data_IF_448563769200
#
_entry.id   IF_448563769200
#
_cell.length_a   1.000
_cell.length_b   1.000
_cell.length_c   1.000
_cell.angle_alpha   90.00
_cell.angle_beta   90.00
_cell.angle_gamma   90.00
#
_symmetry.space_group_name_H-M   'P 1'
#
loop_
_entity.id
_entity.type
_entity.pdbx_description
1 polymer ?
#
# COMPACT_ATOMS: atom_id res chain seq x y z
N UNK A 1 -61.41 -10.54 27.80
CA UNK A 1 -60.04 -11.19 27.66
C UNK A 1 -59.31 -10.14 26.15
N UNK A 2 -58.62 -8.89 26.51
CA UNK A 2 -58.83 -7.92 25.68
C UNK A 2 -57.38 -8.25 24.31
N UNK A 3 -57.99 -8.68 23.54
CA UNK A 3 -56.86 -8.64 22.27
C UNK A 3 -55.90 -7.45 21.94
N UNK A 4 -56.09 -6.39 22.95
CA UNK A 4 -55.04 -5.13 22.63
C UNK A 4 -53.66 -5.60 23.65
N UNK A 5 -54.07 -6.40 24.42
CA UNK A 5 -52.66 -6.51 25.50
C UNK A 5 -51.85 -8.16 24.70
N UNK A 6 -52.27 -8.66 24.02
CA UNK A 6 -51.91 -9.64 23.11
C UNK A 6 -50.40 -8.94 22.34
N UNK A 7 -51.44 -7.90 21.24
CA UNK A 7 -50.50 -7.06 20.46
C UNK A 7 -49.01 -6.36 20.91
N UNK A 8 -49.53 -6.19 21.96
CA UNK A 8 -48.15 -4.88 23.11
C UNK A 8 -47.49 -6.23 23.40
N UNK A 9 -47.42 -7.05 23.99
CA UNK A 9 -46.49 -8.14 24.36
C UNK A 9 -45.35 -8.60 23.07
N UNK A 10 -45.93 -8.70 21.83
CA UNK A 10 -45.82 -9.55 21.02
C UNK A 10 -44.56 -8.50 20.21
N UNK A 11 -44.68 -6.89 20.07
CA UNK A 11 -44.00 -5.94 19.58
C UNK A 11 -42.91 -5.57 20.55
N UNK A 12 -42.84 -5.78 21.69
CA UNK A 12 -41.84 -5.53 23.07
C UNK A 12 -40.46 -6.99 22.25
N UNK A 13 -41.30 -8.22 22.01
CA UNK A 13 -40.32 -9.52 22.04
C UNK A 13 -39.39 -9.04 20.56
N UNK A 14 -40.31 -8.79 19.59
CA UNK A 14 -39.55 -8.49 18.06
C UNK A 14 -38.14 -7.29 18.55
N UNK A 15 -38.56 -6.32 19.12
CA UNK A 15 -37.49 -5.67 19.39
C UNK A 15 -36.25 -5.72 20.03
N UNK A 16 -36.49 -6.49 20.66
CA UNK A 16 -34.93 -6.97 21.37
C UNK A 16 -34.28 -7.85 20.91
N UNK A 17 -34.78 -8.94 20.18
CA UNK A 17 -34.15 -9.81 18.95
C UNK A 17 -33.08 -9.14 18.19
N UNK A 18 -33.18 -8.10 17.85
CA UNK A 18 -32.61 -7.52 16.67
C UNK A 18 -31.27 -6.61 17.23
N UNK A 19 -31.10 -6.41 18.21
CA UNK A 19 -29.68 -5.87 18.86
C UNK A 19 -29.18 -6.88 19.64
N UNK A 20 -29.16 -8.18 18.93
CA UNK A 20 -28.29 -9.53 19.55
C UNK A 20 -27.29 -9.37 18.22
N UNK A 21 -26.44 -8.54 18.36
CA UNK A 21 -24.63 -8.37 17.83
C UNK A 21 -24.34 -8.96 16.47
N UNK A 22 -24.15 -8.24 15.78
CA UNK A 22 -23.03 -8.92 14.49
C UNK A 22 -22.15 -8.34 14.98
N UNK A 23 -21.83 -9.85 15.68
CA UNK A 23 -20.56 -9.91 16.08
C UNK A 23 -19.43 -10.41 14.58
N UNK A 24 -18.90 -9.74 14.27
CA UNK A 24 -17.88 -9.86 13.33
C UNK A 24 -17.02 -10.22 14.14
N UNK A 25 -17.28 -11.88 13.23
CA UNK A 25 -15.80 -12.50 14.27
C UNK A 25 -14.50 -11.76 13.93
N UNK A 26 -13.88 -11.06 14.66
CA UNK A 26 -12.91 -10.33 14.72
C UNK A 26 -11.63 -11.75 14.90
N UNK A 27 -10.77 -11.80 13.78
CA UNK A 27 -9.62 -12.32 13.22
C UNK A 27 -8.95 -12.79 14.81
N UNK A 28 -8.48 -14.15 15.32
CA UNK A 28 -7.50 -13.72 16.20
C UNK A 28 -6.53 -12.62 16.19
N UNK A 29 -6.11 -11.98 17.16
CA UNK A 29 -5.34 -10.61 17.29
C UNK A 29 -3.98 -11.24 16.62
N UNK A 30 -2.87 -10.75 16.10
CA UNK A 30 -2.06 -10.66 15.14
C UNK A 30 -0.88 -11.78 16.36
N UNK A 31 -0.08 -12.69 16.23
CA UNK A 31 0.37 -13.26 17.59
C UNK A 31 1.74 -12.90 17.06
N UNK A 32 2.65 -12.37 17.85
CA UNK A 32 4.32 -12.72 17.41
C UNK A 32 4.97 -14.13 17.37
N UNK A 33 5.98 -14.42 16.74
CA UNK A 33 6.40 -15.20 16.37
C UNK A 33 5.25 -16.08 14.80
N UNK A 34 4.36 -15.67 15.12
CA UNK A 34 3.73 -16.02 13.95
C UNK A 34 3.18 -15.03 12.63
N UNK A 35 2.89 -14.40 13.03
CA UNK A 35 1.80 -12.97 12.11
C UNK A 35 3.22 -11.88 11.99
N UNK A 36 3.93 -11.44 12.94
CA UNK A 36 4.80 -10.49 12.56
C UNK A 36 6.03 -11.31 13.71
N UNK A 37 7.08 -10.47 13.51
CA UNK A 37 8.21 -10.13 14.39
C UNK A 37 8.79 -8.63 15.11
N UNK A 38 8.82 -8.80 16.29
CA UNK A 38 9.36 -7.87 16.96
C UNK A 38 10.82 -7.58 17.18
N UNK A 39 11.53 -6.39 16.59
CA UNK A 39 13.00 -6.42 16.37
C UNK A 39 13.44 -6.16 17.83
N UNK A 40 14.36 -6.75 18.04
CA UNK A 40 15.43 -6.86 19.55
C UNK A 40 15.86 -5.20 19.23
N UNK A 41 15.97 -4.75 18.56
CA UNK A 41 16.47 -3.06 18.16
C UNK A 41 15.72 -2.84 16.92
N UNK A 42 14.72 -1.83 17.50
CA UNK A 42 13.68 -0.80 16.41
C UNK A 42 14.83 -0.18 15.27
N UNK A 43 14.06 0.15 14.24
CA UNK A 43 15.04 0.87 13.37
C UNK A 43 14.38 2.33 13.19
N UNK A 44 15.28 2.74 13.27
CA UNK A 44 15.01 4.66 12.84
C UNK A 44 13.24 4.71 11.90
N UNK A 45 12.75 5.35 12.74
CA UNK A 45 11.95 6.36 11.85
C UNK A 45 12.07 7.23 10.92
N UNK A 46 11.50 7.29 9.69
CA UNK A 46 11.25 8.46 9.00
C UNK A 46 10.40 9.94 9.10
N UNK A 47 9.24 8.77 9.29
CA UNK A 47 7.67 9.67 9.89
C UNK A 47 7.99 11.03 11.23
N UNK A 48 6.84 11.96 11.14
CA UNK A 48 6.83 12.85 11.83
C UNK A 48 6.84 12.69 12.78
N UNK A 49 7.47 13.07 13.92
CA UNK A 49 7.13 12.87 15.44
C UNK A 49 5.87 12.83 15.62
N UNK A 50 5.14 11.90 16.53
CA UNK A 50 3.79 11.38 16.83
C UNK A 50 3.38 10.75 15.73
N UNK A 51 3.44 10.61 14.71
CA UNK A 51 3.08 9.82 13.58
C UNK A 51 3.74 8.31 13.69
N UNK A 52 2.74 7.02 13.21
CA UNK A 52 3.39 5.78 12.65
C UNK A 52 3.33 5.57 11.78
N UNK A 53 4.67 5.39 11.42
CA UNK A 53 5.49 4.75 10.43
C UNK A 53 5.27 3.02 9.51
N UNK A 54 5.16 2.96 8.65
CA UNK A 54 4.44 1.84 8.24
C UNK A 54 5.29 2.02 6.61
N UNK A 55 5.96 0.45 6.70
CA UNK A 55 7.53 0.91 5.41
C UNK A 55 6.83 -0.57 4.51
N UNK A 56 6.74 -0.13 3.12
CA UNK A 56 6.50 -1.47 2.45
C UNK A 56 7.82 -1.65 1.69
N UNK A 57 8.52 -2.42 1.76
CA UNK A 57 9.84 -2.99 1.17
C UNK A 57 9.19 -3.70 -0.11
N UNK A 58 9.77 -2.95 -1.11
CA UNK A 58 8.81 -3.79 -2.50
C UNK A 58 10.04 -3.63 -3.91
N UNK A 59 9.94 -4.32 -4.93
CA UNK A 59 10.65 -4.25 -5.94
C UNK A 59 9.65 -4.48 -7.56
N UNK A 60 9.96 -3.15 -8.26
CA UNK A 60 8.89 -2.88 -9.33
C UNK A 60 8.67 -4.65 -10.40
N UNK A 61 9.84 -5.03 -9.98
CA UNK A 61 9.29 -6.56 -10.74
C UNK A 61 9.36 -7.84 -9.56
N UNK A 62 9.30 -7.38 -8.60
CA UNK A 62 8.33 -8.72 -7.67
C UNK A 62 7.00 -9.38 -7.90
N UNK A 63 6.42 -10.28 -8.42
CA UNK A 63 5.27 -10.80 -9.21
C UNK A 63 4.43 -10.43 -7.52
N UNK A 64 4.69 -10.55 -6.29
CA UNK A 64 4.14 -10.90 -5.03
C UNK A 64 3.44 -9.49 -4.96
N UNK A 65 4.91 -8.08 -5.01
CA UNK A 65 4.33 -7.44 -4.51
C UNK A 65 3.67 -6.69 -5.93
N UNK A 66 3.68 -6.74 -7.11
CA UNK A 66 2.82 -6.59 -8.06
C UNK A 66 1.19 -7.00 -7.44
N UNK A 67 0.52 -8.52 -6.88
CA UNK A 67 -0.51 -8.98 -6.59
C UNK A 67 -0.67 -7.73 -5.35
N UNK A 68 -0.35 -7.55 -4.67
CA UNK A 68 -0.22 -6.95 -3.12
C UNK A 68 -1.22 -5.73 -3.36
N UNK A 69 -0.23 -4.44 -4.50
CA UNK A 69 -0.39 -3.03 -4.88
C UNK A 69 -2.37 -3.14 -4.71
N UNK A 70 -2.67 -3.60 -5.21
CA UNK A 70 -4.57 -3.01 -5.11
C UNK A 70 -5.17 -3.52 -3.83
N UNK A 71 -4.24 -4.28 -2.87
CA UNK A 71 -5.07 -4.43 -1.47
C UNK A 71 -4.17 -2.80 -0.30
N UNK A 72 -3.02 -2.79 -0.70
CA UNK A 72 -2.18 -1.81 -0.26
C UNK A 72 -3.37 -0.25 -0.74
N UNK A 73 -3.35 -0.12 -1.68
CA UNK A 73 -3.87 0.61 -2.61
C UNK A 73 -5.29 1.42 -1.78
N UNK A 74 -6.37 0.32 -1.70
CA UNK A 74 -7.55 0.05 -1.18
C UNK A 74 -6.94 0.42 0.75
N UNK A 75 -6.32 -0.29 1.28
CA UNK A 75 -5.85 0.34 2.50
C UNK A 75 -5.20 1.75 2.76
N UNK A 76 -4.24 2.27 1.99
CA UNK A 76 -4.13 3.54 1.63
C UNK A 76 -5.23 4.49 2.22
N UNK A 77 -6.16 4.16 1.47
CA UNK A 77 -7.51 5.73 1.21
C UNK A 77 -8.01 5.37 2.80
N UNK A 78 -8.10 4.44 3.28
CA UNK A 78 -8.39 4.21 4.53
C UNK A 78 -7.73 4.74 5.98
N UNK A 79 -6.78 4.74 5.74
CA UNK A 79 -5.47 4.38 6.71
C UNK A 79 -5.93 5.17 7.69
N UNK A 80 -5.56 5.44 9.04
CA UNK A 80 -5.77 6.27 9.85
C UNK A 80 -5.14 7.58 9.66
N UNK A 81 -5.46 9.17 10.07
CA UNK A 81 -4.66 9.99 9.93
C UNK A 81 -3.17 10.05 10.73
N UNK A 82 -2.74 9.50 11.63
CA UNK A 82 -1.89 9.27 12.53
C UNK A 82 -0.59 8.26 11.42
N UNK A 83 -1.39 8.00 11.04
CA UNK A 83 -0.24 6.70 9.95
C UNK A 83 0.37 7.45 8.98
N UNK A 84 1.64 6.67 8.10
CA UNK A 84 2.23 7.38 7.16
C UNK A 84 2.71 6.03 6.40
N UNK A 85 2.21 6.01 5.38
CA UNK A 85 2.99 4.99 4.63
C UNK A 85 4.29 5.58 3.59
N UNK A 86 5.60 5.14 3.89
CA UNK A 86 6.57 4.96 2.99
C UNK A 86 7.22 3.46 2.10
N UNK A 87 7.31 3.64 1.12
CA UNK A 87 7.73 3.12 -0.21
C UNK A 87 9.28 2.70 0.19
N UNK A 88 9.93 1.37 0.26
CA UNK A 88 11.34 1.54 -0.18
C UNK A 88 11.72 0.35 -0.80
N UNK A 89 12.27 0.41 -2.46
CA UNK A 89 12.27 -0.16 -2.99
C UNK A 89 13.64 -0.80 -2.52
N UNK A 90 13.43 -2.41 -2.55
CA UNK A 90 14.86 -3.43 -2.29
C UNK A 90 16.28 -3.51 -3.06
N UNK A 91 17.56 -3.25 -2.45
CA UNK A 91 18.63 -3.16 -3.22
C UNK A 91 19.21 -4.48 -3.01
N UNK A 92 18.59 -5.70 -3.41
CA UNK A 92 19.13 -7.32 -2.86
C UNK A 92 20.29 -7.40 -4.04
N UNK A 93 20.23 -6.58 -5.19
CA UNK A 93 20.87 -6.82 -6.05
C UNK A 93 21.54 -5.84 -7.41
N UNK A 94 22.56 -5.09 -7.82
CA UNK A 94 23.24 -4.18 -8.27
C UNK A 94 21.74 -3.90 -10.05
N UNK A 95 21.17 -5.10 -10.53
CA UNK A 95 20.52 -5.16 -11.65
C UNK A 95 19.01 -4.60 -10.85
N UNK A 96 18.67 -4.38 -9.59
CA UNK A 96 17.45 -3.65 -9.36
C UNK A 96 17.74 -1.92 -9.37
N UNK A 97 18.86 -1.90 -9.17
CA UNK A 97 19.28 0.29 -9.21
C UNK A 97 18.26 0.48 -10.00
N UNK A 98 18.00 0.43 -11.33
CA UNK A 98 17.45 1.22 -12.26
C UNK A 98 15.77 1.14 -12.16
N UNK A 99 15.03 0.26 -11.35
CA UNK A 99 13.67 0.77 -10.84
C UNK A 99 14.14 1.17 -9.69
N UNK A 100 15.34 1.25 -8.63
CA UNK A 100 14.98 2.22 -7.47
C UNK A 100 15.03 3.10 -7.52
N UNK A 101 16.05 3.97 -8.33
CA UNK A 101 15.95 5.13 -8.98
C UNK A 101 14.66 5.66 -9.44
N UNK A 102 13.65 5.30 -10.15
CA UNK A 102 12.94 5.02 -11.26
C UNK A 102 12.18 5.89 -9.56
N UNK A 103 11.70 4.98 -8.83
CA UNK A 103 10.73 4.85 -7.63
C UNK A 103 11.49 6.26 -7.20
N UNK A 104 12.45 6.66 -6.86
CA UNK A 104 13.04 7.97 -5.74
C UNK A 104 12.58 8.99 -6.81
N UNK A 105 12.80 8.89 -8.22
CA UNK A 105 12.64 9.65 -9.84
C UNK A 105 11.08 10.36 -9.30
N UNK A 106 10.08 9.17 -9.44
CA UNK A 106 9.05 9.72 -9.78
C UNK A 106 8.35 10.31 -8.10
N UNK A 107 8.93 9.85 -6.65
CA UNK A 107 8.68 10.48 -5.48
C UNK A 107 9.02 11.68 -5.46
N UNK A 108 10.23 12.02 -5.94
CA UNK A 108 10.63 13.53 -5.86
C UNK A 108 9.56 14.51 -7.00
N UNK A 109 9.46 13.98 -7.70
CA UNK A 109 8.48 14.69 -8.76
C UNK A 109 6.66 14.63 -8.22
N UNK A 110 6.60 13.83 -7.16
CA UNK A 110 5.21 14.18 -7.00
C UNK A 110 4.04 13.04 -7.81
N UNK A 111 5.06 12.20 -8.40
CA UNK A 111 4.19 10.97 -9.29
C UNK A 111 3.80 9.90 -9.21
N UNK A 112 4.28 9.16 -7.66
CA UNK A 112 3.92 8.19 -7.32
C UNK A 112 3.02 7.60 -7.46
N UNK A 113 1.44 8.71 -6.98
CA UNK A 113 0.20 8.16 -7.04
C UNK A 113 -0.22 8.16 -8.29
N UNK A 114 0.18 8.37 -9.67
CA UNK A 114 -0.06 8.31 -10.74
C UNK A 114 0.64 7.45 -11.55
N UNK A 115 1.65 7.28 -11.75
CA UNK A 115 2.32 6.52 -12.12
C UNK A 115 3.09 4.98 -11.70
N UNK A 116 2.97 4.93 -10.04
CA UNK A 116 3.26 3.42 -9.38
C UNK A 116 2.75 2.50 -10.23
N UNK A 117 1.80 2.31 -10.14
CA UNK A 117 0.82 1.01 -10.85
C UNK A 117 1.05 0.72 -12.24
N UNK A 118 1.56 2.00 -13.06
CA UNK A 118 1.85 2.17 -14.39
C UNK A 118 3.15 1.21 -14.42
N UNK A 119 4.19 1.73 -13.70
CA UNK A 119 5.58 0.67 -13.52
C UNK A 119 5.12 -0.59 -13.35
N UNK A 120 4.16 -1.19 -12.38
CA UNK A 120 3.82 -2.45 -12.15
C UNK A 120 3.30 -2.84 -13.52
N UNK A 121 2.29 -2.47 -14.22
CA UNK A 121 1.33 -2.86 -15.47
C UNK A 121 2.87 -3.25 -16.52
N UNK A 122 3.58 -2.09 -16.99
CA UNK A 122 4.75 -1.94 -18.16
C UNK A 122 5.25 -2.98 -17.44
N UNK A 123 5.99 -3.74 -16.34
CA UNK A 123 6.89 -5.53 -16.32
C UNK A 123 5.53 -6.19 -16.52
N UNK A 124 5.13 -6.45 -15.45
CA UNK A 124 3.84 -7.81 -15.35
C UNK A 124 2.91 -7.83 -16.29
N UNK A 125 2.75 -7.02 -17.00
CA UNK A 125 1.60 -7.04 -18.13
C UNK A 125 2.34 -6.80 -19.41
N UNK A 126 2.90 -5.84 -19.85
CA UNK A 126 3.62 -5.21 -20.88
C UNK A 126 4.84 -6.02 -21.03
N UNK A 127 5.69 -6.61 -20.26
CA UNK A 127 6.58 -7.72 -20.29
C UNK A 127 7.52 -6.41 -20.99
N UNK A 128 7.75 -5.39 -20.08
CA UNK A 128 9.11 -4.37 -20.21
C UNK A 128 9.78 -4.50 -19.09
N UNK A 129 11.23 -5.10 -19.65
CA UNK A 129 12.01 -5.16 -18.05
C UNK A 129 12.58 -4.10 -16.91
N UNK A 130 12.58 -3.05 -17.56
CA UNK A 130 13.20 -1.75 -17.28
C UNK A 130 14.14 -1.71 -16.19
N UNK A 131 15.08 -2.53 -16.64
CA UNK A 131 16.31 -3.01 -15.82
C UNK A 131 17.59 -2.18 -16.46
N UNK A 132 17.30 -0.99 -16.93
CA UNK A 132 18.62 -0.24 -17.22
C UNK A 132 17.67 1.35 -17.54
N UNK A 133 19.06 2.68 -17.17
CA UNK A 133 18.21 3.57 -17.39
C UNK A 133 17.94 4.03 -18.16
N UNK A 134 18.28 3.96 -19.50
CA UNK A 134 18.00 4.33 -20.91
C UNK A 134 16.45 3.85 -20.71
N UNK A 135 16.36 2.54 -20.43
CA UNK A 135 14.67 1.59 -20.80
C UNK A 135 13.60 2.58 -19.81
N UNK A 136 13.98 3.38 -18.55
CA UNK A 136 13.40 4.04 -17.11
C UNK A 136 12.91 4.95 -17.97
N UNK A 137 13.83 5.65 -18.17
CA UNK A 137 14.01 6.93 -18.60
C UNK A 137 12.88 7.18 -20.31
N UNK A 138 12.91 6.04 -21.49
CA UNK A 138 12.37 5.73 -22.46
C UNK A 138 10.38 5.39 -21.92
N UNK A 139 10.40 4.94 -20.90
CA UNK A 139 9.30 4.50 -20.23
C UNK A 139 8.67 5.82 -19.68
N UNK A 140 8.89 6.77 -19.21
CA UNK A 140 9.20 7.63 -18.17
C UNK A 140 8.72 9.02 -18.84
N UNK A 141 9.49 8.76 -20.21
CA UNK A 141 8.86 9.78 -21.40
C UNK A 141 7.73 9.86 -22.32
N UNK A 142 7.22 8.45 -22.29
CA UNK A 142 5.87 8.23 -22.71
C UNK A 142 4.91 8.48 -21.66
N UNK A 143 5.15 8.46 -20.50
CA UNK A 143 4.15 9.26 -19.32
C UNK A 143 4.21 10.34 -19.29
N UNK A 144 4.91 11.09 -20.31
CA UNK A 144 4.51 12.38 -20.33
C UNK A 144 6.12 13.14 -19.34
N UNK A 145 6.99 12.69 -18.67
CA UNK A 145 8.06 13.28 -17.93
C UNK A 145 9.21 13.60 -19.21
N UNK A 146 9.39 14.85 -18.68
CA UNK A 146 10.80 15.59 -19.97
C UNK A 146 11.81 14.82 -19.86
N UNK A 147 12.23 13.91 -21.03
CA UNK A 147 12.97 13.02 -20.77
C UNK A 147 14.78 13.25 -20.20
N UNK A 148 14.71 14.94 -20.29
CA UNK A 148 16.34 15.49 -19.73
C UNK A 148 16.41 15.95 -18.58
N UNK A 149 15.16 15.79 -17.63
CA UNK A 149 14.52 16.19 -16.25
C UNK A 149 14.52 15.42 -15.39
N UNK A 150 13.92 14.16 -16.16
CA UNK A 150 14.15 12.35 -16.04
C UNK A 150 15.97 11.56 -15.41
N UNK A 151 16.48 12.32 -16.77
CA UNK A 151 17.96 11.71 -16.72
C UNK A 151 18.38 12.53 -15.51
N UNK A 152 18.59 14.11 -15.44
CA UNK A 152 19.27 14.45 -14.35
C UNK A 152 18.35 14.34 -12.85
N UNK A 153 17.52 13.54 -12.57
CA UNK A 153 16.96 13.27 -11.45
C UNK A 153 17.27 12.40 -11.45
N UNK A 154 17.66 11.10 -11.90
CA UNK A 154 17.24 9.92 -12.23
C UNK A 154 19.58 9.56 -11.82
N UNK A 155 20.26 10.56 -11.85
CA UNK A 155 21.53 10.82 -11.87
C UNK A 155 21.67 11.79 -10.65
N UNK A 156 20.82 12.08 -9.49
CA UNK A 156 21.17 12.54 -8.46
C UNK A 156 20.78 11.69 -7.42
N UNK A 157 20.45 10.29 -7.53
CA UNK A 157 20.00 9.14 -6.86
C UNK A 157 21.45 8.07 -7.06
#
# INVERSE_FOLDING_TARGET
>A
MQRREFSISAATLAATAALATTAQAQGKPPQEGADFLVLDKPAPTEAPAGKIEVVEFFWYSCPHCNRFEPQLEEWVKKMPKDVVLRRAPVSFRPDFEPQQRLYYVLESMGKVEELHKKVFNAIHVERQPLNTADMVATWAEKQGIDKAKFIEAYNSF
#
